data_IF_696957238416
#
_entry.id   IF_696957238416
#
_cell.length_a   1.000
_cell.length_b   1.000
_cell.length_c   1.000
_cell.angle_alpha   90.00
_cell.angle_beta   90.00
_cell.angle_gamma   90.00
#
_symmetry.space_group_name_H-M   'P 1'
#
loop_
_entity.id
_entity.type
_entity.pdbx_description
1 polymer ?
#
# COMPACT_ATOMS: atom_id res chain seq x y z
N UNK A 1 13.69 -5.57 17.05
CA UNK A 1 12.03 -5.48 16.99
C UNK A 1 11.74 -5.98 15.53
N UNK A 2 10.67 -6.58 14.87
CA UNK A 2 10.04 -6.33 13.38
C UNK A 2 8.88 -6.16 13.66
N UNK A 3 8.34 -4.65 13.30
CA UNK A 3 6.87 -3.95 13.10
C UNK A 3 6.66 -4.07 11.68
N UNK A 4 5.14 -3.55 11.12
CA UNK A 4 5.12 -2.76 10.13
C UNK A 4 3.90 -1.75 10.75
N UNK A 5 4.15 -0.76 9.53
CA UNK A 5 2.77 0.67 9.37
C UNK A 5 1.92 0.28 8.47
N UNK A 6 0.54 0.79 8.58
CA UNK A 6 0.09 0.99 8.02
C UNK A 6 -0.98 2.79 8.14
N UNK A 7 -1.04 3.40 7.46
CA UNK A 7 -1.79 4.86 7.51
C UNK A 7 -2.00 5.43 6.39
N UNK A 8 -3.03 6.40 6.70
CA UNK A 8 -2.97 7.54 5.69
C UNK A 8 -2.73 8.45 5.24
N UNK A 9 -2.08 8.61 3.86
CA UNK A 9 -1.35 9.77 3.60
C UNK A 9 -1.87 11.36 4.04
N UNK A 10 -1.17 12.20 4.37
CA UNK A 10 -1.41 13.38 4.78
C UNK A 10 -2.42 13.92 4.09
N UNK A 11 -3.39 14.78 4.10
CA UNK A 11 -4.59 15.28 3.26
C UNK A 11 -3.60 16.62 2.44
N UNK A 12 -2.83 17.18 1.42
CA UNK A 12 -2.15 18.00 0.87
C UNK A 12 -1.23 17.37 0.23
N UNK A 13 0.19 16.03 0.59
CA UNK A 13 0.71 15.84 -0.05
C UNK A 13 1.24 14.95 -1.38
N UNK A 14 2.02 14.73 -1.84
CA UNK A 14 2.42 13.78 -3.24
C UNK A 14 1.13 12.53 -3.35
N UNK A 15 0.74 12.16 -2.24
CA UNK A 15 0.21 10.86 -1.80
C UNK A 15 -1.35 11.08 -0.75
N UNK A 16 -1.64 12.40 -0.82
CA UNK A 16 -2.77 12.73 0.14
C UNK A 16 -3.58 12.11 -0.38
N UNK A 17 -4.52 10.86 0.93
CA UNK A 17 -5.70 9.89 0.46
C UNK A 17 -4.93 8.96 0.02
N UNK A 18 -3.99 8.29 -0.09
CA UNK A 18 -3.26 6.87 -0.58
C UNK A 18 -3.23 6.55 1.31
N UNK A 19 -3.29 4.78 1.21
CA UNK A 19 -2.78 3.69 2.06
C UNK A 19 -1.63 3.71 1.91
N UNK A 20 -0.92 4.08 2.69
CA UNK A 20 0.91 3.87 3.00
C UNK A 20 0.78 2.82 3.83
N UNK A 21 1.65 1.97 3.32
CA UNK A 21 2.70 0.43 4.17
C UNK A 21 3.99 0.97 4.27
N UNK A 22 4.97 0.60 5.36
CA UNK A 22 6.19 0.54 5.57
C UNK A 22 6.33 -0.77 6.49
N UNK A 23 7.38 -1.74 6.35
CA UNK A 23 7.87 -2.84 7.32
C UNK A 23 8.53 -2.49 8.58
N UNK A 24 8.39 -1.43 8.66
CA UNK A 24 9.12 -0.56 10.18
C UNK A 24 8.11 0.13 10.73
N UNK A 25 8.15 0.59 12.17
CA UNK A 25 7.30 1.50 12.67
C UNK A 25 8.05 2.89 13.16
N UNK A 26 9.50 3.14 12.62
CA UNK A 26 10.34 3.78 12.86
C UNK A 26 10.49 4.92 11.82
N UNK A 27 10.09 5.88 11.17
CA UNK A 27 10.38 6.75 10.47
C UNK A 27 9.50 7.72 10.05
N UNK A 28 10.05 8.83 9.25
CA UNK A 28 9.26 9.50 8.74
C UNK A 28 8.16 9.34 7.76
N UNK A 29 6.70 9.60 8.27
CA UNK A 29 5.71 9.84 7.30
C UNK A 29 6.04 9.81 5.88
N UNK A 30 6.86 10.33 5.06
CA UNK A 30 7.24 10.80 4.02
C UNK A 30 8.13 9.45 3.51
N UNK A 31 8.15 7.96 4.11
CA UNK A 31 8.83 7.24 3.45
C UNK A 31 8.09 5.96 3.83
N UNK A 32 8.08 5.70 2.68
CA UNK A 32 7.06 3.99 2.54
C UNK A 32 7.55 3.15 1.55
N UNK A 33 6.91 1.90 1.52
CA UNK A 33 7.66 0.53 0.91
C UNK A 33 6.32 0.82 -0.40
N UNK A 34 5.46 0.66 0.19
CA UNK A 34 4.05 0.58 -0.80
C UNK A 34 3.37 1.64 -0.28
N UNK A 35 2.33 2.18 -1.43
CA UNK A 35 1.19 2.92 -1.31
C UNK A 35 0.18 2.71 -2.40
N UNK A 36 -1.14 2.43 -1.57
CA UNK A 36 -2.36 1.82 -2.78
C UNK A 36 -3.41 3.13 -2.33
N UNK A 37 -3.39 3.59 -3.93
CA UNK A 37 -4.41 5.18 -3.76
C UNK A 37 -5.97 4.27 -4.78
N UNK A 38 -6.63 4.73 -4.03
CA UNK A 38 -7.86 4.99 -3.86
C UNK A 38 -8.89 5.46 -5.21
N UNK A 39 -9.04 4.85 -6.21
CA UNK A 39 -9.72 4.94 -7.99
C UNK A 39 -11.23 4.54 -7.85
N UNK A 40 -11.69 5.87 -8.72
CA UNK A 40 -13.18 5.70 -9.44
C UNK A 40 -13.28 5.17 -10.76
N UNK A 41 -13.55 3.85 -11.12
CA UNK A 41 -14.08 3.97 -12.20
C UNK A 41 -15.32 4.34 -12.77
N UNK A 42 -16.41 4.35 -13.57
CA UNK A 42 -17.81 5.02 -14.01
C UNK A 42 -18.67 4.26 -13.18
N UNK A 43 -18.33 3.12 -12.37
CA UNK A 43 -19.15 2.10 -11.70
C UNK A 43 -18.66 1.67 -10.64
N UNK A 44 -17.45 1.93 -10.54
CA UNK A 44 -17.19 0.90 -9.06
C UNK A 44 -16.01 1.86 -8.44
N UNK A 45 -15.66 1.88 -7.24
CA UNK A 45 -14.13 2.31 -6.41
C UNK A 45 -13.64 1.17 -6.66
N UNK A 46 -12.74 1.15 -7.02
CA UNK A 46 -10.94 -0.10 -7.10
C UNK A 46 -10.11 0.70 -6.29
N UNK A 47 -9.08 0.00 -5.61
CA UNK A 47 -7.67 0.36 -5.32
C UNK A 47 -6.45 -0.02 -6.22
N UNK A 48 -5.70 1.10 -6.10
CA UNK A 48 -4.27 0.92 -7.18
C UNK A 48 -3.20 0.65 -6.77
N UNK A 49 -2.34 -0.02 -6.21
CA UNK A 49 -1.12 -0.18 -6.24
C UNK A 49 0.01 0.69 -6.75
N UNK A 50 0.89 1.22 -6.27
CA UNK A 50 1.53 2.40 -6.83
C UNK A 50 3.05 2.84 -6.75
N UNK A 51 3.38 1.36 -5.69
CA UNK A 51 4.80 1.22 -4.72
C UNK A 51 5.97 0.40 -5.22
N UNK A 52 7.10 0.06 -5.10
CA UNK A 52 7.75 -0.88 -5.44
C UNK A 52 7.35 -2.18 -5.26
N UNK A 53 7.17 -2.64 -4.63
CA UNK A 53 6.56 -4.22 -4.05
C UNK A 53 5.40 -4.37 -5.18
N UNK A 54 4.34 -3.35 -5.74
CA UNK A 54 3.62 -4.29 -6.87
C UNK A 54 4.01 -3.94 -7.99
N UNK A 55 5.12 -2.98 -8.45
CA UNK A 55 5.44 -2.62 -9.78
C UNK A 55 6.86 -3.90 -9.99
N UNK A 56 7.10 -4.49 -9.15
CA UNK A 56 8.13 -5.82 -9.35
C UNK A 56 7.32 -7.10 -9.66
N UNK A 57 5.80 -7.10 -9.55
CA UNK A 57 4.66 -8.11 -8.68
C UNK A 57 3.75 -8.27 -10.27
N UNK A 58 4.03 -7.00 -10.98
CA UNK A 58 2.67 -7.34 -12.04
C UNK A 58 1.55 -6.80 -11.81
N UNK A 59 1.18 -6.52 -10.35
CA UNK A 59 -0.02 -5.48 -9.91
C UNK A 59 -0.13 -4.33 -9.70
N UNK A 60 0.40 -3.83 -10.63
CA UNK A 60 1.07 -2.09 -10.79
C UNK A 60 -0.40 -1.62 -11.28
N UNK A 61 -1.00 -2.54 -12.67
CA UNK A 61 -2.68 -2.26 -13.12
C UNK A 61 -3.27 -3.16 -12.70
N UNK A 62 -3.07 -3.55 -11.52
CA UNK A 62 -4.42 -4.28 -10.91
C UNK A 62 -5.36 -3.08 -10.12
N UNK A 63 -6.71 -3.18 -10.78
CA UNK A 63 -7.61 -2.63 -10.19
C UNK A 63 -8.21 -3.81 -9.06
N UNK A 64 -7.57 -3.61 -7.41
CA UNK A 64 -7.86 -4.64 -6.25
C UNK A 64 -9.18 -4.31 -5.85
N UNK A 65 -10.24 -5.24 -5.24
CA UNK A 65 -11.11 -4.61 -4.31
C UNK A 65 -10.40 -4.73 -2.83
N UNK A 66 -11.12 -4.63 -1.76
CA UNK A 66 -10.63 -4.12 -0.39
C UNK A 66 -10.19 -5.02 0.02
N UNK A 67 -10.82 -6.46 -0.31
CA UNK A 67 -10.10 -7.69 0.09
C UNK A 67 -8.34 -7.83 -0.97
N UNK A 68 -8.53 -7.59 -2.06
CA UNK A 68 -7.51 -8.09 -2.24
C UNK A 68 -6.41 -6.65 -1.74
N UNK A 69 -6.45 -5.57 -2.05
CA UNK A 69 -5.64 -4.56 -1.28
C UNK A 69 -5.09 -5.08 0.22
N UNK A 70 -6.24 -5.79 1.05
CA UNK A 70 -5.90 -6.39 2.37
C UNK A 70 -4.98 -7.42 2.08
N UNK A 71 -4.93 -8.23 1.32
CA UNK A 71 -4.03 -9.55 0.97
C UNK A 71 -2.81 -8.81 0.39
N UNK A 72 -2.71 -7.83 -0.54
CA UNK A 72 -1.38 -7.37 -0.96
C UNK A 72 -0.54 -6.92 0.55
N UNK A 73 -1.47 -6.25 1.40
CA UNK A 73 -0.52 -5.59 2.85
C UNK A 73 -0.49 -7.09 3.43
N UNK A 74 -1.22 -7.83 3.71
CA UNK A 74 -0.34 -9.10 4.55
C UNK A 74 0.07 -9.68 3.91
N UNK A 75 0.26 -10.20 2.22
CA UNK A 75 1.18 -10.58 1.57
C UNK A 75 2.68 -10.28 2.17
N UNK A 76 3.03 -8.89 2.07
CA UNK A 76 4.15 -8.37 2.47
C UNK A 76 4.49 -8.27 3.87
N UNK A 77 3.45 -8.48 4.87
CA UNK A 77 3.96 -8.43 6.37
C UNK A 77 4.86 -10.25 6.53
N UNK A 78 3.83 -10.97 5.61
CA UNK A 78 4.22 -12.67 5.84
C UNK A 78 5.39 -12.16 5.34
N UNK A 79 5.85 -12.52 4.16
CA UNK A 79 6.85 -12.10 3.37
C UNK A 79 8.46 -11.94 4.40
N UNK A 80 8.16 -10.75 4.83
CA UNK A 80 9.19 -9.98 6.05
C UNK A 80 9.37 -11.26 7.30
N UNK A 81 8.63 -11.91 7.23
CA UNK A 81 9.04 -12.40 8.39
C UNK A 81 9.07 -13.85 8.01
N UNK A 82 9.36 -14.54 7.36
CA UNK A 82 9.71 -15.99 6.53
C UNK A 82 11.25 -15.90 6.71
N UNK A 83 11.91 -15.12 7.15
CA UNK A 83 13.19 -15.11 7.86
C UNK A 83 14.04 -16.57 8.04
#
# INVERSE_FOLDING_TARGET
>A
MSACRIWLGGIGGRFGGDILFAHNDTGSDNSWNESVSVDASSQSLHFRPMGRASYVGANHDAKLTAKGAAELFWGMLIQSLQG
#
